data_IF_375751939287
#
_entry.id   IF_375751939287
#
_cell.length_a   1.000
_cell.length_b   1.000
_cell.length_c   1.000
_cell.angle_alpha   90.00
_cell.angle_beta   90.00
_cell.angle_gamma   90.00
#
_symmetry.space_group_name_H-M   'P 1'
#
loop_
_entity.id
_entity.type
_entity.pdbx_description
1 polymer ?
#
# COMPACT_ATOMS: atom_id res chain seq x y z
N UNK A 1 -19.32 15.11 13.26
CA UNK A 1 -18.79 15.77 11.55
C UNK A 1 -17.43 16.29 12.71
N UNK A 2 -16.40 16.02 11.63
CA UNK A 2 -15.19 16.59 11.76
C UNK A 2 -15.02 18.13 10.86
N UNK A 3 -14.58 19.68 11.10
CA UNK A 3 -14.66 21.17 10.05
C UNK A 3 -13.33 20.32 9.92
N UNK A 4 -13.21 20.43 8.17
CA UNK A 4 -11.95 21.30 7.25
C UNK A 4 -11.35 22.85 7.64
N UNK A 5 -10.37 23.11 7.03
CA UNK A 5 -9.99 24.49 7.46
C UNK A 5 -10.83 24.81 5.93
N UNK A 6 -11.57 26.34 6.39
CA UNK A 6 -11.76 27.03 5.71
C UNK A 6 -11.02 27.91 4.60
N UNK A 7 -11.76 28.67 3.46
CA UNK A 7 -10.09 28.75 2.64
C UNK A 7 -9.77 30.22 2.82
N UNK A 8 -9.94 30.77 4.14
CA UNK A 8 -9.47 31.57 4.73
C UNK A 8 -8.74 31.30 5.81
N UNK A 9 -9.04 30.02 6.48
CA UNK A 9 -7.66 29.36 7.35
C UNK A 9 -6.79 28.70 7.08
N UNK A 10 -7.35 27.93 5.87
CA UNK A 10 -5.89 26.75 5.22
C UNK A 10 -4.73 27.53 5.15
N UNK A 11 -4.55 29.00 4.22
CA UNK A 11 -2.86 29.58 4.19
C UNK A 11 -2.43 29.25 5.48
N UNK A 12 -2.92 30.34 6.68
CA UNK A 12 -1.91 29.79 7.70
C UNK A 12 -1.74 28.36 8.30
N UNK A 13 -2.90 27.91 8.18
CA UNK A 13 -2.77 26.22 8.80
C UNK A 13 -1.73 25.71 7.85
N UNK A 14 -1.22 25.95 6.90
CA UNK A 14 -0.53 25.08 5.92
C UNK A 14 1.08 25.31 5.85
N UNK A 15 1.03 27.02 6.48
CA UNK A 15 2.21 27.49 6.74
C UNK A 15 2.94 27.33 7.98
N UNK A 16 1.75 27.14 9.17
CA UNK A 16 2.55 26.24 10.39
C UNK A 16 2.82 25.09 10.18
N UNK A 17 1.94 24.31 9.06
CA UNK A 17 2.40 23.31 8.92
C UNK A 17 3.68 22.83 8.40
N UNK A 18 3.94 23.47 7.19
CA UNK A 18 5.40 23.35 6.83
C UNK A 18 6.63 24.11 7.68
N UNK A 19 6.71 25.32 8.43
CA UNK A 19 7.41 25.78 9.35
C UNK A 19 7.63 24.43 10.30
N UNK A 20 6.80 23.90 10.94
CA UNK A 20 6.30 23.30 12.06
C UNK A 20 7.24 22.35 11.51
N UNK A 21 7.11 21.46 10.16
CA UNK A 21 8.08 20.14 10.03
C UNK A 21 9.25 20.99 9.19
N UNK A 22 9.48 22.07 9.19
CA UNK A 22 11.14 22.00 9.10
C UNK A 22 11.75 22.07 10.26
N UNK A 23 11.27 23.02 11.05
CA UNK A 23 11.59 22.46 12.66
C UNK A 23 12.25 21.77 13.44
N UNK A 24 11.10 20.78 13.09
CA UNK A 24 11.17 19.05 13.53
C UNK A 24 12.06 18.76 12.86
N UNK A 25 12.16 18.60 11.15
CA UNK A 25 13.41 18.22 10.74
C UNK A 25 14.75 18.43 10.87
N UNK A 26 14.47 20.05 11.26
CA UNK A 26 16.62 20.12 12.08
C UNK A 26 16.68 20.05 13.42
N UNK A 27 15.45 20.01 14.06
CA UNK A 27 15.87 19.48 15.73
C UNK A 27 15.87 17.81 15.81
N UNK A 28 15.33 17.14 14.98
CA UNK A 28 15.80 15.95 15.08
C UNK A 28 14.97 15.17 16.63
N UNK A 29 14.07 15.80 16.97
CA UNK A 29 13.03 15.30 18.10
C UNK A 29 12.05 14.21 17.76
N UNK A 30 11.86 14.02 16.50
CA UNK A 30 11.05 13.32 16.38
C UNK A 30 11.98 12.18 15.60
N UNK A 31 11.08 10.75 15.33
CA UNK A 31 11.66 9.93 14.26
C UNK A 31 11.39 9.99 12.84
N UNK A 32 11.77 10.00 12.34
CA UNK A 32 11.81 10.12 10.42
C UNK A 32 10.46 9.78 10.23
N UNK A 33 9.65 8.29 10.94
CA UNK A 33 8.16 7.49 10.68
C UNK A 33 7.45 8.24 11.85
N UNK A 34 7.64 9.03 12.53
CA UNK A 34 6.83 9.59 13.51
C UNK A 34 6.52 10.45 12.86
N UNK A 35 7.84 11.68 12.24
CA UNK A 35 7.48 12.86 11.79
C UNK A 35 6.50 12.86 10.44
N UNK A 36 6.77 11.52 9.88
CA UNK A 36 6.18 11.14 7.93
C UNK A 36 4.68 10.72 8.93
N UNK A 37 4.06 10.70 9.82
CA UNK A 37 2.91 9.92 10.27
C UNK A 37 2.39 11.23 10.46
N UNK A 38 2.52 12.22 11.39
CA UNK A 38 2.00 13.30 12.47
C UNK A 38 1.85 14.20 11.38
N UNK A 39 2.94 14.50 10.05
CA UNK A 39 2.64 15.31 9.05
C UNK A 39 1.63 14.91 8.23
N UNK A 40 1.21 13.70 7.68
CA UNK A 40 0.64 13.06 7.16
C UNK A 40 -1.25 13.35 8.02
N UNK A 41 -0.88 12.89 8.97
CA UNK A 41 -2.46 13.62 10.00
C UNK A 41 -2.80 15.06 10.21
N UNK A 42 -1.98 15.69 9.99
CA UNK A 42 -2.03 17.09 10.52
C UNK A 42 -2.37 17.77 9.18
N UNK A 43 -2.09 16.96 7.87
CA UNK A 43 -2.70 17.69 6.35
C UNK A 43 -3.88 16.92 6.15
N UNK A 44 -4.36 16.16 6.47
CA UNK A 44 -5.66 15.23 6.32
C UNK A 44 -6.16 16.53 7.07
N UNK A 45 -5.94 16.49 8.48
CA UNK A 45 -6.98 17.51 9.12
C UNK A 45 -7.22 18.89 8.95
N UNK A 46 -5.94 19.44 8.06
CA UNK A 46 -6.33 20.61 7.18
C UNK A 46 -6.87 20.67 6.16
N UNK A 47 -7.03 19.37 5.10
CA UNK A 47 -7.77 19.25 4.00
C UNK A 47 -7.82 20.70 3.28
N UNK A 48 -6.54 20.76 2.58
CA UNK A 48 -6.65 22.32 1.92
C UNK A 48 -7.30 22.52 0.66
N UNK A 49 -7.80 21.00 -0.40
CA UNK A 49 -7.91 21.12 -1.23
C UNK A 49 -9.31 20.36 -1.82
N UNK A 50 -10.14 20.61 -2.32
CA UNK A 50 -11.83 20.14 -2.87
C UNK A 50 -11.36 18.41 -2.66
N UNK A 51 -10.96 17.58 -3.29
CA UNK A 51 -10.54 16.87 -3.83
C UNK A 51 -8.86 16.26 -3.63
N UNK A 52 -8.52 15.12 -3.64
CA UNK A 52 -7.27 14.43 -3.77
C UNK A 52 -6.10 14.59 -2.24
N UNK A 53 -7.06 15.15 -0.96
CA UNK A 53 -5.95 15.23 0.17
C UNK A 53 -5.56 14.25 0.58
N UNK A 54 -5.95 12.92 0.83
CA UNK A 54 -5.75 11.64 0.31
C UNK A 54 -4.49 11.15 -0.04
N UNK A 55 -4.34 11.34 -1.37
CA UNK A 55 -3.28 11.14 -2.21
C UNK A 55 -2.67 11.77 -1.86
N UNK A 56 -2.10 13.33 -1.22
CA UNK A 56 -1.14 14.05 -1.30
C UNK A 56 -0.65 13.73 -0.11
N UNK A 57 -1.59 14.03 1.06
CA UNK A 57 -0.85 13.20 2.24
C UNK A 57 -0.30 11.94 2.47
N UNK A 58 -0.87 11.15 1.60
CA UNK A 58 0.50 9.83 1.41
C UNK A 58 1.44 10.26 0.72
N UNK A 59 1.56 10.91 -0.24
CA UNK A 59 2.34 11.29 -0.71
C UNK A 59 3.90 12.01 -0.10
N UNK A 60 2.95 13.02 0.41
CA UNK A 60 3.90 13.94 0.95
C UNK A 60 4.84 13.00 2.22
N UNK A 61 4.24 12.09 2.90
CA UNK A 61 4.37 11.19 3.60
C UNK A 61 5.41 10.33 3.45
N UNK A 62 5.54 9.81 1.98
CA UNK A 62 6.65 8.93 1.57
C UNK A 62 7.79 10.17 0.82
N UNK A 63 7.67 11.32 0.90
CA UNK A 63 8.29 12.01 0.73
C UNK A 63 9.29 12.50 1.53
N UNK A 64 8.89 12.68 2.82
CA UNK A 64 9.74 12.50 3.61
C UNK A 64 9.75 11.33 4.28
N UNK A 65 9.78 9.70 4.06
CA UNK A 65 10.76 8.74 4.72
C UNK A 65 11.48 8.69 3.65
N UNK A 66 11.40 8.95 2.32
CA UNK A 66 12.12 8.74 0.84
C UNK A 66 13.23 9.43 1.31
N UNK A 67 13.62 11.23 1.67
CA UNK A 67 14.28 11.49 2.42
C UNK A 67 15.77 10.68 3.41
N UNK A 68 15.08 10.20 4.71
CA UNK A 68 15.84 9.35 4.99
C UNK A 68 16.12 8.01 4.95
N UNK A 69 15.90 7.81 3.77
CA UNK A 69 16.53 6.19 2.79
C UNK A 69 15.48 5.12 3.46
N UNK A 70 14.62 5.33 3.89
CA UNK A 70 12.50 4.72 3.88
C UNK A 70 12.54 4.53 2.57
N UNK A 71 12.11 2.92 2.46
CA UNK A 71 11.44 2.87 0.92
C UNK A 71 9.79 3.55 1.07
N UNK A 72 9.01 3.64 -0.41
CA UNK A 72 7.68 3.80 -0.48
C UNK A 72 6.81 2.80 0.50
N UNK A 73 6.16 3.44 1.44
CA UNK A 73 4.87 3.21 1.58
C UNK A 73 3.57 3.40 0.81
N UNK A 74 2.89 1.72 0.61
CA UNK A 74 2.04 1.50 0.17
C UNK A 74 0.28 1.68 0.64
N UNK A 75 -0.70 2.55 1.13
CA UNK A 75 -2.01 2.02 1.46
C UNK A 75 -2.90 1.56 0.51
N UNK A 76 -2.79 -0.01 0.39
CA UNK A 76 -3.25 -1.04 -0.59
C UNK A 76 -4.79 -0.74 -0.25
N UNK A 77 -5.96 -0.84 -1.25
CA UNK A 77 -7.07 -1.02 -1.40
C UNK A 77 -7.88 -1.60 0.03
N UNK A 78 -7.07 -3.05 -0.31
CA UNK A 78 -7.85 -4.04 1.21
C UNK A 78 -7.91 -3.24 2.56
N UNK A 79 -6.82 -2.56 2.70
CA UNK A 79 -6.35 -2.27 3.77
C UNK A 79 -7.18 -0.69 3.99
N UNK A 80 -7.76 0.12 3.30
CA UNK A 80 -8.54 1.20 3.03
C UNK A 80 -9.51 1.28 4.58
N UNK A 81 -10.19 0.42 4.52
CA UNK A 81 -11.13 0.78 6.07
C UNK A 81 -10.49 0.77 7.18
N UNK A 82 -9.73 -0.08 7.44
CA UNK A 82 -8.87 0.02 8.81
C UNK A 82 -7.77 1.14 8.88
N UNK A 83 -7.40 1.74 7.46
CA UNK A 83 -7.13 3.61 7.36
C UNK A 83 -7.96 4.67 8.00
N UNK A 84 -8.97 4.30 7.31
CA UNK A 84 -9.90 5.62 7.80
C UNK A 84 -10.63 5.08 8.81
N UNK A 85 -10.78 3.94 9.66
CA UNK A 85 -11.17 3.88 10.63
C UNK A 85 -9.81 4.21 12.29
N UNK A 86 -8.52 3.64 11.64
CA UNK A 86 -7.68 4.74 12.68
C UNK A 86 -7.86 5.68 12.62
N UNK A 87 -7.78 6.54 11.64
CA UNK A 87 -7.91 8.26 11.57
C UNK A 87 -9.04 8.26 12.20
N UNK A 88 -10.22 8.19 11.80
CA UNK A 88 -11.59 8.34 12.58
C UNK A 88 -11.34 8.14 13.85
N UNK A 89 -10.91 7.22 14.78
CA UNK A 89 -10.13 7.49 15.95
C UNK A 89 -9.58 7.88 16.88
N UNK A 90 -8.82 8.66 15.73
CA UNK A 90 -7.54 9.85 15.98
C UNK A 90 -8.46 11.35 16.27
N UNK A 91 -9.14 10.91 15.43
CA UNK A 91 -10.26 11.93 15.42
C UNK A 91 -10.75 12.65 16.12
N UNK A 92 -11.84 11.29 16.95
CA UNK A 92 -12.60 11.98 18.20
C UNK A 92 -11.20 12.29 19.44
N UNK A 93 -10.27 11.68 19.23
CA UNK A 93 -9.32 11.77 20.79
C UNK A 93 -8.65 13.43 20.55
N UNK A 94 -8.65 14.04 19.28
CA UNK A 94 -8.19 15.43 19.06
C UNK A 94 -8.91 16.53 18.51
N UNK A 95 -10.30 16.13 19.07
CA UNK A 95 -11.21 16.94 18.57
C UNK A 95 -11.93 17.58 16.97
N UNK A 96 -13.36 18.14 17.20
CA UNK A 96 -13.69 18.34 15.75
C UNK A 96 -13.13 19.69 14.96
N UNK A 97 -12.31 20.64 15.82
CA UNK A 97 -11.86 21.90 14.83
C UNK A 97 -10.21 21.52 14.08
N UNK A 98 -10.85 22.47 12.69
CA UNK A 98 -9.42 22.13 11.96
C UNK A 98 -8.18 22.64 12.88
N UNK A 99 -7.74 23.68 13.53
CA UNK A 99 -6.88 23.74 14.26
C UNK A 99 -5.99 22.77 15.30
N UNK A 100 -6.85 22.28 15.90
CA UNK A 100 -7.08 20.88 17.34
C UNK A 100 -6.17 20.00 16.06
N UNK A 101 -6.64 19.64 14.75
CA UNK A 101 -5.70 18.77 14.10
C UNK A 101 -4.67 19.67 13.59
N UNK A 102 -4.42 20.00 13.29
CA UNK A 102 -3.15 20.96 12.53
C UNK A 102 -2.00 21.03 13.66
N UNK A 103 -2.23 20.73 14.80
CA UNK A 103 -2.05 20.96 15.65
C UNK A 103 -1.42 19.84 16.83
N UNK A 104 -2.17 18.31 16.23
CA UNK A 104 -2.27 17.25 16.83
C UNK A 104 -0.90 17.00 17.32
N UNK A 105 -0.70 16.12 18.36
CA UNK A 105 0.34 15.69 18.96
C UNK A 105 0.15 13.83 18.44
N UNK A 106 1.68 13.34 18.59
CA UNK A 106 1.90 11.98 18.54
C UNK A 106 1.04 11.26 19.53
N UNK A 107 0.63 11.62 20.67
CA UNK A 107 -0.24 11.05 21.52
C UNK A 107 -1.49 11.19 21.37
N UNK A 108 -2.13 12.24 21.14
CA UNK A 108 -3.32 12.59 20.93
C UNK A 108 -3.83 12.03 19.25
N UNK A 109 -3.13 11.72 18.49
CA UNK A 109 -3.14 10.44 16.94
C UNK A 109 -2.66 8.64 17.42
N UNK A 110 -2.61 8.44 18.71
CA UNK A 110 -2.20 7.49 19.05
C UNK A 110 -2.87 5.27 17.97
N UNK A 111 -4.13 5.81 17.77
CA UNK A 111 -4.81 5.13 17.51
C UNK A 111 -4.39 5.05 15.76
N UNK A 112 -4.44 6.01 15.08
CA UNK A 112 -3.51 6.54 14.08
C UNK A 112 -2.17 5.94 13.77
N UNK A 113 -1.28 6.49 14.47
CA UNK A 113 0.20 6.33 15.00
C UNK A 113 0.38 5.09 14.88
N UNK A 114 0.02 3.97 15.44
CA UNK A 114 -0.09 2.88 15.75
C UNK A 114 -0.51 1.77 15.08
N UNK A 115 -1.66 2.41 13.61
CA UNK A 115 -2.08 1.25 12.36
C UNK A 115 -0.67 1.98 11.35
N UNK A 116 -0.33 3.42 11.43
CA UNK A 116 0.79 3.31 10.74
C UNK A 116 2.44 2.64 10.92
N UNK A 117 2.37 2.43 11.87
CA UNK A 117 3.62 1.72 12.64
C UNK A 117 3.73 0.20 12.14
N UNK A 118 2.47 -0.12 12.49
CA UNK A 118 2.18 -1.74 11.97
C UNK A 118 2.07 -1.55 10.43
N UNK A 119 1.44 -0.77 9.88
CA UNK A 119 1.48 -1.15 8.61
C UNK A 119 3.24 -0.68 7.87
N UNK A 120 3.49 0.04 8.35
CA UNK A 120 5.00 0.59 7.79
C UNK A 120 6.03 -0.40 7.69
N UNK A 121 5.87 -1.57 9.33
CA UNK A 121 7.02 -2.17 9.91
C UNK A 121 6.48 -3.52 8.65
N UNK A 122 5.02 -3.72 8.53
CA UNK A 122 5.10 -4.93 7.72
C UNK A 122 5.17 -4.76 5.99
N UNK A 123 5.07 -3.90 5.69
CA UNK A 123 5.77 -3.35 4.20
C UNK A 123 7.33 -3.31 3.85
N UNK A 124 7.96 -2.81 4.86
CA UNK A 124 9.53 -2.87 5.03
C UNK A 124 9.75 -4.47 5.35
N UNK A 125 8.78 -4.91 6.01
CA UNK A 125 9.48 -6.72 6.13
C UNK A 125 8.83 -7.61 5.15
N UNK A 126 7.88 -7.20 4.75
CA UNK A 126 7.69 -7.75 2.79
C UNK A 126 8.47 -7.35 1.65
N UNK A 127 9.28 -6.13 1.90
CA UNK A 127 10.29 -5.92 1.05
C UNK A 127 11.34 -6.44 1.00
N UNK A 128 11.56 -6.32 2.39
CA UNK A 128 13.36 -7.69 2.93
C UNK A 128 13.00 -8.82 2.18
N UNK A 129 11.82 -9.47 2.42
CA UNK A 129 11.36 -11.00 2.05
C UNK A 129 11.34 -10.91 0.80
N UNK A 130 11.06 -10.01 0.36
CA UNK A 130 11.19 -10.35 -1.60
C UNK A 130 12.46 -10.01 -2.00
N UNK A 131 13.11 -9.43 -1.35
CA UNK A 131 15.00 -9.21 -1.82
C UNK A 131 15.64 -10.49 -1.70
N UNK A 132 14.95 -11.29 -0.35
CA UNK A 132 16.08 -11.93 0.03
C UNK A 132 15.54 -13.43 0.35
N UNK A 133 14.63 -13.76 -0.20
CA UNK A 133 13.78 -15.52 -0.19
C UNK A 133 13.79 -15.19 -1.97
N UNK A 134 14.92 -16.29 -2.22
CA UNK A 134 14.70 -17.34 -3.68
C UNK A 134 14.39 -18.84 -4.00
N UNK A 135 12.73 -18.59 -3.84
CA UNK A 135 12.36 -19.77 -3.62
C UNK A 135 11.18 -19.43 -5.22
N UNK A 136 11.21 -21.31 -5.95
CA UNK A 136 10.45 -21.04 -6.91
C UNK A 136 9.09 -21.03 -6.58
N UNK A 137 8.81 -21.35 -5.76
CA UNK A 137 7.52 -21.69 -5.43
C UNK A 137 6.60 -20.13 -4.49
N UNK A 138 8.05 -19.31 -4.69
CA UNK A 138 7.22 -17.69 -3.63
C UNK A 138 6.82 -17.01 -4.89
N UNK A 139 5.58 -16.08 -4.45
CA UNK A 139 4.84 -15.28 -5.99
C UNK A 139 4.93 -14.27 -5.21
N UNK A 140 4.78 -12.88 -5.60
CA UNK A 140 4.14 -12.11 -4.83
C UNK A 140 2.90 -11.21 -5.46
N UNK A 141 1.84 -10.87 -4.66
CA UNK A 141 0.60 -10.52 -5.20
C UNK A 141 0.19 -8.84 -4.10
N UNK A 142 -0.28 -7.93 -4.69
CA UNK A 142 -0.19 -7.16 -4.16
C UNK A 142 0.34 -6.76 -2.44
N UNK A 143 1.27 -6.78 -2.52
CA UNK A 143 2.48 -6.85 -1.64
C UNK A 143 2.43 -8.03 -0.44
N UNK A 144 1.65 -8.98 -0.68
CA UNK A 144 1.60 -10.03 0.02
C UNK A 144 2.53 -11.49 -0.95
N UNK A 145 3.04 -12.08 0.45
CA UNK A 145 3.57 -13.37 -0.13
C UNK A 145 2.61 -14.36 -0.29
N UNK A 146 2.59 -15.08 -1.67
CA UNK A 146 2.33 -16.18 -2.23
C UNK A 146 2.40 -17.43 -2.15
N UNK A 147 2.26 -18.27 -1.47
CA UNK A 147 3.35 -19.54 -1.73
C UNK A 147 2.72 -20.77 -2.29
N UNK A 148 3.11 -20.96 -3.69
CA UNK A 148 2.36 -22.28 -4.20
C UNK A 148 2.79 -23.41 -3.53
N UNK A 149 1.73 -24.81 -3.11
CA UNK A 149 2.06 -26.35 -2.66
C UNK A 149 2.60 -27.07 -3.64
N UNK A 150 2.13 -26.94 -5.23
CA UNK A 150 2.90 -27.61 -6.33
C UNK A 150 3.18 -27.02 -7.08
N UNK A 151 4.84 -27.35 -7.62
CA UNK A 151 4.93 -26.80 -8.60
C UNK A 151 4.46 -26.57 -10.08
N UNK A 152 3.33 -27.45 -9.95
CA UNK A 152 2.66 -27.25 -11.42
C UNK A 152 1.57 -25.58 -11.36
N UNK A 153 1.49 -25.00 -10.12
CA UNK A 153 1.10 -23.55 -10.34
C UNK A 153 2.29 -22.42 -10.88
N UNK A 154 3.46 -22.83 -10.60
CA UNK A 154 4.51 -22.48 -11.07
C UNK A 154 4.64 -22.50 -12.60
N UNK A 155 4.39 -23.90 -13.16
CA UNK A 155 4.73 -23.86 -14.16
C UNK A 155 3.56 -23.09 -15.23
N UNK A 156 2.59 -23.06 -14.98
CA UNK A 156 0.92 -22.41 -15.29
C UNK A 156 1.32 -21.32 -15.37
N UNK A 157 2.03 -20.22 -14.73
CA UNK A 157 2.27 -19.13 -14.34
C UNK A 157 3.32 -18.33 -15.06
N UNK A 158 4.28 -19.43 -15.28
CA UNK A 158 5.60 -19.05 -15.96
C UNK A 158 5.23 -19.23 -17.91
N UNK A 159 4.39 -20.56 -17.82
CA UNK A 159 4.14 -20.54 -19.70
C UNK A 159 3.20 -19.11 -19.98
N UNK A 160 2.08 -18.83 -19.64
CA UNK A 160 1.55 -18.09 -19.50
C UNK A 160 2.50 -16.48 -19.89
N UNK A 161 3.25 -16.30 -18.78
CA UNK A 161 4.31 -15.16 -19.03
C UNK A 161 5.08 -15.58 -20.32
N UNK A 162 5.51 -16.20 -20.54
CA UNK A 162 5.84 -16.84 -21.84
C UNK A 162 5.29 -16.54 -22.82
N UNK A 163 4.02 -16.98 -23.00
CA UNK A 163 3.35 -17.05 -24.42
C UNK A 163 1.58 -16.50 -23.72
N UNK A 164 1.94 -14.86 -23.80
CA UNK A 164 0.57 -14.66 -23.31
C UNK A 164 -0.95 -15.36 -24.10
N UNK A 165 -0.62 -15.63 -25.18
CA UNK A 165 -1.77 -16.52 -26.31
C UNK A 165 -2.11 -18.04 -25.65
N UNK A 166 -1.44 -18.46 -24.88
CA UNK A 166 -1.02 -20.01 -24.60
C UNK A 166 -2.83 -20.40 -24.57
N UNK A 167 -2.96 -21.51 -25.33
CA UNK A 167 -4.35 -22.07 -24.99
C UNK A 167 -4.05 -23.39 -24.31
N UNK A 168 -5.04 -23.37 -24.10
CA UNK A 168 -5.45 -25.17 -23.24
C UNK A 168 -4.52 -26.42 -23.49
N UNK A 169 -4.19 -26.66 -25.23
CA UNK A 169 -4.13 -27.27 -25.74
C UNK A 169 -2.46 -27.29 -25.50
N UNK A 170 -1.64 -26.27 -25.82
CA UNK A 170 -0.46 -25.74 -25.53
C UNK A 170 -0.11 -25.67 -24.20
N UNK A 171 -0.92 -25.36 -23.23
CA UNK A 171 -0.61 -25.65 -21.35
C UNK A 171 -0.73 -26.98 -20.92
N UNK A 172 -1.34 -27.72 -21.94
CA UNK A 172 -1.42 -29.15 -21.30
C UNK A 172 -0.30 -29.86 -22.00
N UNK A 173 0.40 -29.68 -22.94
CA UNK A 173 1.26 -30.50 -23.31
C UNK A 173 3.01 -29.96 -23.00
N UNK A 174 2.70 -28.43 -22.40
CA UNK A 174 3.75 -27.75 -22.11
C UNK A 174 4.08 -28.37 -20.15
N UNK A 175 3.09 -28.84 -19.66
CA UNK A 175 2.59 -28.89 -18.39
C UNK A 175 2.55 -30.69 -17.86
N UNK A 176 2.10 -31.21 -18.97
CA UNK A 176 2.11 -32.79 -19.18
C UNK A 176 0.84 -32.83 -17.86
N UNK A 177 -0.65 -32.13 -18.00
CA UNK A 177 -1.50 -32.43 -16.73
C UNK A 177 -2.61 -32.57 -17.63
N UNK A 178 -3.67 -33.20 -17.12
CA UNK A 178 -5.16 -33.05 -17.80
C UNK A 178 -5.82 -31.83 -18.07
N UNK A 179 -6.54 -32.20 -19.09
CA UNK A 179 -7.52 -30.79 -19.07
C UNK A 179 -8.38 -30.16 -18.18
N UNK A 180 -9.11 -31.28 -16.97
CA UNK A 180 -9.64 -31.35 -16.22
C UNK A 180 -9.10 -30.25 -15.35
N UNK A 181 -7.86 -30.55 -14.39
CA UNK A 181 -7.10 -30.33 -13.17
C UNK A 181 -6.51 -29.18 -14.05
N UNK A 182 -5.95 -28.83 -15.50
CA UNK A 182 -5.49 -27.50 -16.09
C UNK A 182 -6.73 -26.69 -15.92
N UNK A 183 -7.93 -27.02 -16.48
CA UNK A 183 -9.21 -25.92 -15.70
C UNK A 183 -9.51 -25.41 -14.60
N UNK A 184 -9.21 -26.34 -13.68
CA UNK A 184 -9.60 -26.01 -12.42
C UNK A 184 -8.10 -25.39 -11.72
N UNK A 185 -6.89 -25.40 -12.18
CA UNK A 185 -6.14 -24.44 -11.53
C UNK A 185 -6.37 -23.35 -12.01
N UNK A 186 -6.68 -23.09 -13.18
CA UNK A 186 -6.51 -22.19 -14.19
C UNK A 186 -7.94 -21.38 -13.51
N UNK A 187 -8.63 -21.63 -13.66
CA UNK A 187 -10.31 -21.10 -12.84
C UNK A 187 -9.45 -20.33 -11.08
N UNK A 188 -8.77 -21.66 -10.36
CA UNK A 188 -8.49 -20.99 -9.02
C UNK A 188 -7.22 -19.51 -8.97
N UNK A 189 -6.63 -19.67 -9.95
CA UNK A 189 -5.84 -18.72 -10.13
C UNK A 189 -6.47 -17.08 -10.65
N UNK A 190 -7.43 -17.41 -11.61
CA UNK A 190 -8.34 -16.42 -12.00
C UNK A 190 -9.43 -15.15 -10.38
N UNK A 191 -10.17 -17.05 -10.14
CA UNK A 191 -10.99 -16.59 -8.54
C UNK A 191 -9.82 -15.58 -7.67
N UNK A 192 -8.64 -15.53 -7.51
CA UNK A 192 -7.96 -15.38 -6.76
C UNK A 192 -7.07 -14.06 -7.28
N UNK A 193 -7.21 -13.39 -8.56
CA UNK A 193 -7.07 -12.13 -9.03
C UNK A 193 -5.76 -12.21 -9.68
N UNK A 194 -5.15 -13.34 -9.69
CA UNK A 194 -3.75 -13.84 -10.12
C UNK A 194 -3.32 -13.71 -11.35
N UNK A 195 -4.90 -14.09 -12.29
CA UNK A 195 -4.17 -13.89 -13.95
C UNK A 195 -5.72 -13.80 -13.75
N UNK A 196 -5.75 -12.80 -15.38
CA UNK A 196 -7.00 -12.61 -16.42
C UNK A 196 -7.03 -12.95 -17.83
N UNK A 197 -8.10 -13.29 -18.32
CA UNK A 197 -7.73 -13.20 -20.22
C UNK A 197 -8.52 -11.63 -20.35
N UNK A 198 -7.82 -10.94 -21.45
CA UNK A 198 -8.46 -9.85 -21.72
C UNK A 198 -9.43 -9.68 -23.01
N UNK A 199 -9.88 -9.57 -23.70
CA UNK A 199 -11.06 -9.15 -24.62
C UNK A 199 -10.45 -9.72 -26.14
N UNK A 200 -9.22 -10.00 -26.45
CA UNK A 200 -8.68 -11.11 -27.13
C UNK A 200 -8.11 -12.08 -27.25
N UNK A 201 -8.59 -12.40 -25.90
CA UNK A 201 -8.35 -13.80 -25.32
C UNK A 201 -6.98 -13.96 -24.70
N UNK A 202 -6.37 -13.08 -24.63
CA UNK A 202 -4.17 -13.14 -23.98
C UNK A 202 -4.74 -13.29 -22.74
N UNK A 203 -3.61 -14.07 -22.08
CA UNK A 203 -3.41 -13.97 -20.39
C UNK A 203 -2.97 -12.76 -19.73
N UNK A 204 -3.32 -12.09 -18.54
CA UNK A 204 -2.36 -11.14 -17.73
C UNK A 204 -2.41 -11.80 -16.32
N UNK A 205 -1.21 -11.59 -16.12
CA UNK A 205 -0.45 -12.35 -15.21
C UNK A 205 -0.19 -11.03 -14.38
N UNK A 206 -0.52 -11.26 -13.14
CA UNK A 206 -0.30 -9.80 -12.08
C UNK A 206 -0.18 -10.11 -10.46
N UNK A 207 0.73 -11.48 -10.88
CA UNK A 207 1.67 -12.14 -9.41
C UNK A 207 2.63 -12.28 -10.15
N UNK A 208 3.56 -11.42 -9.22
CA UNK A 208 5.40 -11.57 -9.08
C UNK A 208 6.24 -12.90 -8.66
N UNK A 209 6.60 -13.38 -9.22
CA UNK A 209 7.90 -14.44 -8.79
C UNK A 209 8.94 -13.63 -8.01
N UNK A 210 9.18 -14.43 -6.89
CA UNK A 210 10.37 -14.31 -6.50
C UNK A 210 12.00 -14.42 -6.95
N UNK A 211 11.94 -15.08 -7.38
CA UNK A 211 13.23 -15.37 -8.55
C UNK A 211 12.78 -15.10 -10.09
N UNK A 212 13.22 -14.20 -10.73
CA UNK A 212 13.45 -13.88 -12.27
C UNK A 212 14.52 -14.60 -13.32
#
# INVERSE_FOLDING_TARGET
RFDYASPEETPALMTDLVDWYNKEEQEGNLSPIDLAILFHYRYIRIHPFEDGNGRIARLLMNYILSRHGYPMIVVRSRMKYAYLEALHRADLNVGPAPIDGANASLKSIRPFHKHMIDLITKEIGNDVLFLTEHDENIWWYDGERVVFRTSTYNQILRAIRIEPKATLSYLQEEIGINRSALQKMLSSLQDKGYISKDDKGSWRVFITPSIY
#
